data_IF_857858707525
#
_entry.id   IF_857858707525
#
_cell.length_a   1.000
_cell.length_b   1.000
_cell.length_c   1.000
_cell.angle_alpha   90.00
_cell.angle_beta   90.00
_cell.angle_gamma   90.00
#
_symmetry.space_group_name_H-M   'P 1'
#
loop_
_entity.id
_entity.type
_entity.pdbx_description
1 polymer ?
#
# COMPACT_ATOMS: atom_id res chain seq x y z
N UNK A 1 13.22 1.23 -0.82
CA UNK A 1 12.80 2.34 0.18
C UNK A 1 12.03 1.57 1.71
N UNK A 2 13.19 2.21 2.63
CA UNK A 2 12.15 1.75 3.72
C UNK A 2 11.66 2.91 4.33
N UNK A 3 10.19 2.50 4.85
CA UNK A 3 8.76 3.72 4.73
C UNK A 3 8.96 3.60 5.83
N UNK A 4 9.21 4.76 7.11
CA UNK A 4 8.31 4.99 7.99
C UNK A 4 6.97 5.62 8.32
N UNK A 5 6.29 5.14 9.04
CA UNK A 5 4.73 5.62 9.88
C UNK A 5 5.37 6.15 11.27
N UNK A 6 4.62 7.35 11.18
CA UNK A 6 4.91 7.95 12.64
C UNK A 6 3.57 8.36 13.03
N UNK A 7 3.04 7.55 14.47
CA UNK A 7 2.28 7.68 15.17
C UNK A 7 2.37 8.29 16.62
N UNK A 8 1.57 9.17 17.23
CA UNK A 8 2.02 10.09 18.22
C UNK A 8 0.94 10.06 19.68
N UNK A 9 1.44 9.70 20.16
CA UNK A 9 0.62 8.85 21.74
C UNK A 9 -0.06 10.15 22.63
N UNK A 10 -0.67 9.68 23.68
CA UNK A 10 -1.76 10.87 24.42
C UNK A 10 -0.57 11.22 25.21
N UNK A 11 0.56 11.03 24.98
CA UNK A 11 1.66 11.78 25.81
C UNK A 11 2.64 13.00 25.27
N UNK A 12 2.37 12.98 23.66
CA UNK A 12 2.80 13.70 22.98
C UNK A 12 4.28 12.75 21.96
N UNK A 13 4.20 11.37 23.04
CA UNK A 13 5.58 10.81 22.39
C UNK A 13 5.28 10.30 20.57
N UNK A 14 6.30 10.58 19.85
CA UNK A 14 6.48 9.69 18.59
C UNK A 14 6.57 8.32 18.80
N UNK A 15 5.99 7.41 18.27
CA UNK A 15 6.24 6.01 17.59
C UNK A 15 6.46 6.29 15.97
N UNK A 16 7.61 5.32 15.69
CA UNK A 16 8.27 5.29 14.18
C UNK A 16 8.08 3.72 13.71
N UNK A 17 6.77 3.59 13.49
CA UNK A 17 6.78 2.11 12.61
C UNK A 17 7.82 1.78 11.14
N UNK A 18 8.84 0.87 11.19
CA UNK A 18 9.37 1.10 10.08
C UNK A 18 8.78 -0.50 9.12
N UNK A 19 9.05 -0.43 8.02
CA UNK A 19 8.30 -2.03 7.48
C UNK A 19 8.85 -1.54 6.29
N UNK A 20 8.67 -2.82 5.21
CA UNK A 20 9.36 -3.03 3.40
C UNK A 20 7.79 -2.84 3.25
N UNK A 21 7.97 -2.03 2.23
CA UNK A 21 6.29 -1.63 1.65
C UNK A 21 6.53 -3.18 0.15
N UNK A 22 5.37 -3.51 0.96
CA UNK A 22 5.12 -4.67 -0.37
C UNK A 22 4.73 -4.09 -1.83
N UNK A 23 4.16 -2.98 -1.89
CA UNK A 23 3.89 -2.41 -2.66
C UNK A 23 4.58 -2.18 -3.77
N UNK A 24 6.21 -1.61 -3.04
CA UNK A 24 6.95 -0.95 -4.20
C UNK A 24 7.14 -2.42 -4.83
N UNK A 25 7.39 -3.40 -4.48
CA UNK A 25 8.14 -4.72 -4.90
C UNK A 25 6.88 -5.53 -5.96
N UNK A 26 5.49 -5.00 -5.74
CA UNK A 26 4.84 -5.30 -6.71
C UNK A 26 4.67 -4.13 -7.77
N UNK A 27 5.16 -2.60 -7.73
CA UNK A 27 4.69 -2.07 -8.81
C UNK A 27 5.65 -1.94 -10.08
N UNK A 28 6.62 -2.26 -9.28
CA UNK A 28 7.76 -2.48 -10.86
C UNK A 28 7.27 -3.74 -11.94
N UNK A 29 7.02 -4.42 -10.97
CA UNK A 29 6.55 -6.18 -12.16
C UNK A 29 4.80 -5.72 -12.63
N UNK A 30 4.21 -4.97 -11.53
CA UNK A 30 2.67 -4.94 -12.31
C UNK A 30 2.88 -3.71 -13.59
N UNK A 31 4.15 -3.13 -13.66
CA UNK A 31 3.98 -1.97 -14.71
C UNK A 31 4.95 -2.67 -15.63
N UNK A 32 5.51 -3.47 -15.97
CA UNK A 32 6.22 -4.57 -16.86
C UNK A 32 5.44 -5.40 -17.32
N UNK A 33 4.46 -5.90 -16.84
CA UNK A 33 3.41 -7.18 -16.92
C UNK A 33 2.04 -5.96 -17.57
N UNK A 34 1.98 -5.04 -17.25
CA UNK A 34 0.71 -4.01 -17.83
C UNK A 34 1.76 -3.39 -19.00
N UNK A 35 2.64 -3.02 -19.23
CA UNK A 35 3.24 -2.80 -20.93
C UNK A 35 3.60 -3.74 -21.81
N UNK A 36 3.81 -4.94 -20.91
CA UNK A 36 4.00 -6.42 -22.20
C UNK A 36 2.12 -6.46 -22.55
N UNK A 37 1.41 -6.32 -21.62
CA UNK A 37 -0.50 -6.47 -22.04
C UNK A 37 -0.50 -5.36 -22.90
N UNK A 38 -0.57 -4.03 -22.84
CA UNK A 38 -0.71 -2.96 -23.99
C UNK A 38 -0.15 -2.71 -25.20
N UNK A 39 0.47 -3.80 -25.24
CA UNK A 39 1.39 -3.74 -26.39
C UNK A 39 0.18 -5.50 -27.12
N UNK A 40 -0.03 -5.71 -26.48
CA UNK A 40 -0.92 -7.30 -27.19
C UNK A 40 -2.14 -6.87 -27.73
N UNK A 41 -2.76 -7.07 -28.81
CA UNK A 41 -3.90 -7.30 -29.25
C UNK A 41 -4.86 -7.52 -28.50
N UNK A 42 -5.99 -6.71 -27.95
CA UNK A 42 -6.85 -7.17 -26.88
C UNK A 42 -7.82 -8.11 -27.48
N UNK A 43 -7.86 -9.35 -26.35
CA UNK A 43 -8.84 -10.55 -26.73
C UNK A 43 -7.50 -11.56 -27.46
N UNK A 44 -5.77 -11.53 -27.66
CA UNK A 44 -5.53 -12.63 -28.20
C UNK A 44 -5.34 -13.13 -26.72
N UNK A 45 -4.66 -14.65 -26.95
CA UNK A 45 -4.84 -15.73 -25.87
C UNK A 45 -3.46 -15.02 -25.21
N UNK A 46 -2.20 -14.58 -26.01
CA UNK A 46 -1.29 -13.49 -25.51
C UNK A 46 -1.88 -12.53 -24.39
N UNK A 47 -2.56 -11.70 -24.66
CA UNK A 47 -3.22 -10.40 -23.77
C UNK A 47 -3.80 -10.92 -22.38
N UNK A 48 -4.51 -12.81 -22.86
CA UNK A 48 -6.01 -12.78 -21.68
C UNK A 48 -4.79 -13.98 -20.92
N UNK A 49 -3.46 -13.42 -21.08
CA UNK A 49 -2.36 -14.73 -20.13
C UNK A 49 -1.95 -13.30 -20.10
N UNK A 50 -1.62 -12.32 -20.27
CA UNK A 50 -1.25 -11.53 -19.32
C UNK A 50 -1.93 -10.80 -18.49
N UNK A 51 -3.25 -10.30 -19.11
CA UNK A 51 -4.61 -9.88 -18.01
C UNK A 51 -4.54 -11.18 -17.05
N UNK A 52 -4.96 -11.98 -17.06
CA UNK A 52 -4.54 -13.45 -15.60
C UNK A 52 -3.58 -12.73 -14.80
N UNK A 53 -1.84 -12.89 -15.45
CA UNK A 53 -0.77 -12.79 -14.74
C UNK A 53 -1.12 -11.16 -13.75
N UNK A 54 -1.64 -10.25 -14.75
CA UNK A 54 -1.45 -8.65 -14.34
C UNK A 54 -2.31 -9.11 -12.55
N UNK A 55 -3.77 -9.36 -13.24
CA UNK A 55 -4.50 -9.99 -11.67
C UNK A 55 -4.17 -10.27 -10.69
N UNK A 56 -3.93 -11.52 -10.61
CA UNK A 56 -3.10 -12.16 -9.90
C UNK A 56 -1.80 -11.58 -9.08
N UNK A 57 -1.05 -10.99 -9.85
CA UNK A 57 -0.24 -9.56 -9.09
C UNK A 57 -0.76 -8.91 -8.39
N UNK A 58 -1.95 -8.09 -8.97
CA UNK A 58 -2.66 -6.93 -7.89
C UNK A 58 -3.52 -7.70 -6.53
N UNK A 59 -3.84 -9.45 -7.21
CA UNK A 59 -4.31 -10.00 -5.39
C UNK A 59 -3.25 -10.02 -4.78
N UNK A 60 -2.59 -10.76 -4.86
CA UNK A 60 -0.88 -10.82 -4.40
C UNK A 60 -0.42 -9.58 -3.70
N UNK A 61 -0.42 -8.48 -4.41
CA UNK A 61 -0.32 -7.11 -3.58
C UNK A 61 -1.41 -6.80 -2.32
N UNK A 62 -2.46 -6.39 -2.96
CA UNK A 62 -3.87 -6.65 -2.05
C UNK A 62 -3.71 -7.45 -0.78
N UNK A 63 -3.27 -8.48 -1.12
CA UNK A 63 -3.25 -9.24 0.44
C UNK A 63 -2.03 -9.31 1.46
N UNK A 64 -0.95 -8.70 0.43
CA UNK A 64 0.25 -8.61 1.34
C UNK A 64 -0.21 -7.28 2.44
N UNK A 65 -0.91 -6.01 1.94
CA UNK A 65 -1.04 -4.81 2.29
C UNK A 65 -2.40 -5.01 3.19
N UNK A 66 -2.89 -5.99 3.14
CA UNK A 66 -4.01 -6.53 4.30
C UNK A 66 -3.50 -7.16 5.47
N UNK A 67 -1.77 -7.79 5.57
CA UNK A 67 -1.25 -8.51 6.41
C UNK A 67 -0.48 -7.95 6.86
N UNK A 68 -0.25 -6.80 6.34
CA UNK A 68 0.70 -5.06 6.99
C UNK A 68 -0.54 -4.62 7.57
N UNK A 69 -1.12 -4.44 7.27
CA UNK A 69 -2.67 -3.51 7.96
C UNK A 69 -2.64 -4.54 9.18
N UNK A 70 -3.17 -5.68 9.35
CA UNK A 70 -3.06 -6.34 10.44
C UNK A 70 -1.88 -6.22 11.27
N UNK A 71 -0.89 -6.89 10.95
CA UNK A 71 0.01 -6.47 11.86
C UNK A 71 0.83 -5.44 12.43
N UNK A 72 0.21 -4.25 11.93
CA UNK A 72 0.55 -3.14 12.04
C UNK A 72 -0.67 -2.44 13.39
N UNK A 73 -1.66 -3.13 13.02
CA UNK A 73 -3.23 -2.57 14.09
C UNK A 73 -2.64 -3.63 15.31
N UNK A 74 -2.28 -4.86 15.33
CA UNK A 74 -2.12 -5.28 16.66
C UNK A 74 -0.93 -5.24 17.18
N UNK A 75 0.16 -4.61 16.30
CA UNK A 75 1.55 -3.43 17.19
C UNK A 75 1.06 -2.11 18.02
N UNK A 76 0.08 -1.77 16.94
CA UNK A 76 -0.55 -0.31 17.93
C UNK A 76 -1.43 -0.94 19.00
N UNK A 77 -2.31 -1.79 19.07
CA UNK A 77 -3.04 -2.58 20.62
C UNK A 77 -1.99 -2.62 21.49
N UNK A 78 -0.83 -3.73 21.01
CA UNK A 78 -0.23 -4.06 22.39
C UNK A 78 0.69 -2.97 22.99
N UNK A 79 1.35 -2.07 21.84
CA UNK A 79 2.23 -1.24 22.73
C UNK A 79 1.53 0.73 23.37
N UNK A 80 0.03 0.54 22.88
CA UNK A 80 -0.46 1.89 23.45
C UNK A 80 -1.53 1.40 24.76
N UNK A 81 -2.05 0.16 24.97
CA UNK A 81 -3.21 -0.56 25.77
C UNK A 81 -4.05 0.58 25.46
N UNK A 82 -4.60 1.46 24.22
CA UNK A 82 -5.43 1.75 24.15
C UNK A 82 -6.44 1.45 23.91
N UNK A 83 -7.35 1.76 24.83
CA UNK A 83 -9.00 1.63 23.95
C UNK A 83 -9.69 2.34 22.84
N UNK A 84 -8.85 3.39 22.23
CA UNK A 84 -9.17 4.47 21.67
C UNK A 84 -8.46 4.93 20.47
N UNK A 85 -8.36 4.55 19.27
CA UNK A 85 -7.26 4.74 18.33
C UNK A 85 -8.29 6.12 17.53
N UNK A 86 -7.79 7.24 17.54
CA UNK A 86 -7.74 8.92 16.77
C UNK A 86 -7.04 8.64 15.61
N UNK A 87 -8.05 8.63 14.45
CA UNK A 87 -7.64 8.62 13.27
C UNK A 87 -7.63 10.13 12.74
N UNK A 88 -6.90 10.54 12.22
CA UNK A 88 -7.06 12.08 11.87
C UNK A 88 -8.02 11.97 10.38
N UNK A 89 -9.12 12.61 10.09
CA UNK A 89 -9.88 12.53 8.93
C UNK A 89 -8.71 12.65 7.30
N UNK A 90 -9.44 11.63 6.69
CA UNK A 90 -8.92 10.90 5.81
C UNK A 90 -8.81 11.87 4.64
N UNK A 91 -9.90 12.88 4.51
CA UNK A 91 -10.56 13.27 3.40
C UNK A 91 -9.61 14.56 3.39
N UNK A 92 -8.64 14.93 4.27
CA UNK A 92 -7.18 15.84 3.78
C UNK A 92 -6.60 15.50 3.22
N UNK A 93 -6.44 14.13 2.81
CA UNK A 93 -5.37 13.74 1.54
C UNK A 93 -5.34 14.30 0.00
N UNK A 94 -6.92 15.23 -0.32
CA UNK A 94 -6.49 15.96 -1.24
C UNK A 94 -5.30 17.45 -1.23
N UNK A 95 -4.84 17.43 -0.08
CA UNK A 95 -3.74 18.51 -0.14
C UNK A 95 -2.34 18.72 -0.51
N UNK A 96 -2.05 17.90 -1.73
CA UNK A 96 -0.65 18.11 -2.50
C UNK A 96 -0.25 17.98 -3.89
N UNK A 97 -2.19 18.27 -4.11
CA UNK A 97 -2.01 18.45 -5.94
C UNK A 97 -2.21 20.17 -5.92
N UNK A 98 -2.05 20.71 -4.82
CA UNK A 98 -1.95 22.40 -5.64
C UNK A 98 -1.13 23.34 -4.92
N UNK A 99 0.68 23.07 -4.94
CA UNK A 99 1.04 23.60 -4.39
C UNK A 99 2.72 23.08 -5.60
N UNK A 100 2.54 23.61 -6.97
CA UNK A 100 3.32 23.93 -7.84
C UNK A 100 2.80 24.60 -8.71
N UNK A 101 3.28 25.86 -8.43
CA UNK A 101 2.71 27.12 -9.49
C UNK A 101 3.78 27.64 -9.64
#
# INVERSE_FOLDING_TARGET
>A
GVLQTAGVNIHGKTVLFMYRRADLYWKRKIEEVQGKRDLCKKGSHKWEWYDLKLKQMKRKQANQLKDFQHWLSKQIVENTKANTIIIGDLNVKKMVNHVLK
#
